data_IF_697245575181
#
_entry.id   IF_697245575181
#
_cell.length_a   1.000
_cell.length_b   1.000
_cell.length_c   1.000
_cell.angle_alpha   90.00
_cell.angle_beta   90.00
_cell.angle_gamma   90.00
#
_symmetry.space_group_name_H-M   'P 1'
#
loop_
_entity.id
_entity.type
_entity.pdbx_description
1 polymer ?
#
# COMPACT_ATOMS: atom_id res chain seq x y z
N UNK A 1 5.46 -6.33 -34.52
CA UNK A 1 5.65 -5.46 -33.46
C UNK A 1 6.14 -5.82 -32.30
N UNK A 2 7.34 -5.86 -31.74
CA UNK A 2 7.60 -6.25 -30.30
C UNK A 2 6.76 -5.62 -29.07
N UNK A 3 6.34 -7.03 -28.26
CA UNK A 3 5.96 -5.98 -27.03
C UNK A 3 6.86 -6.13 -25.92
N UNK A 4 6.97 -5.18 -24.88
CA UNK A 4 7.83 -4.74 -24.25
C UNK A 4 6.86 -5.80 -23.33
N UNK A 5 7.36 -6.90 -22.99
CA UNK A 5 6.64 -8.19 -21.78
C UNK A 5 7.05 -7.45 -20.45
N UNK A 6 6.53 -6.62 -19.33
CA UNK A 6 6.84 -6.76 -18.10
C UNK A 6 7.01 -7.78 -17.03
N UNK A 7 7.67 -7.75 -16.82
CA UNK A 7 7.89 -9.12 -15.21
C UNK A 7 6.58 -9.50 -14.95
N UNK A 8 5.99 -10.83 -15.09
CA UNK A 8 4.43 -11.02 -14.10
C UNK A 8 5.38 -10.78 -12.17
N UNK A 9 4.54 -10.70 -11.85
CA UNK A 9 4.60 -10.41 -10.27
C UNK A 9 4.50 -11.93 -9.66
N UNK A 10 5.85 -11.88 -8.40
CA UNK A 10 6.02 -13.33 -8.14
C UNK A 10 4.60 -14.00 -7.58
N UNK A 11 3.54 -12.64 -7.05
CA UNK A 11 2.22 -13.26 -6.65
C UNK A 11 1.14 -12.52 -7.18
N UNK A 12 0.42 -13.33 -7.54
CA UNK A 12 -0.94 -13.00 -8.18
C UNK A 12 -2.09 -12.43 -7.06
N UNK A 13 -2.59 -11.40 -7.16
CA UNK A 13 -2.95 -10.74 -6.45
C UNK A 13 -4.30 -10.10 -6.63
N UNK A 14 -5.73 -9.75 -5.95
CA UNK A 14 -6.44 -8.73 -6.54
C UNK A 14 -6.91 -7.89 -5.32
N UNK A 15 -7.34 -6.88 -5.50
CA UNK A 15 -7.49 -5.61 -4.59
C UNK A 15 -6.16 -5.35 -3.39
N UNK A 16 -4.80 -5.25 -4.37
CA UNK A 16 -3.63 -4.24 -3.70
C UNK A 16 -3.38 -3.07 -3.74
N UNK A 17 -3.00 -2.48 -2.84
CA UNK A 17 -2.26 -0.94 -2.69
C UNK A 17 -1.35 -1.39 -3.64
N UNK A 18 -0.93 0.21 -4.17
CA UNK A 18 -0.29 0.31 -5.48
C UNK A 18 0.40 2.10 -5.03
N UNK A 19 1.65 1.89 -4.59
CA UNK A 19 2.23 3.36 -4.86
C UNK A 19 3.50 2.84 -5.98
N UNK A 20 3.88 4.35 -6.42
CA UNK A 20 5.18 4.43 -7.29
C UNK A 20 6.26 5.81 -5.94
N UNK A 21 6.85 4.82 -5.60
CA UNK A 21 7.91 6.11 -5.23
C UNK A 21 9.66 6.22 -5.55
N UNK A 22 9.95 7.26 -6.56
CA UNK A 22 11.22 7.34 -7.12
C UNK A 22 11.34 6.28 -8.58
N UNK A 23 11.77 5.82 -8.86
CA UNK A 23 11.78 5.07 -10.04
C UNK A 23 11.10 3.40 -9.63
N UNK A 24 10.49 3.14 -8.79
CA UNK A 24 10.04 2.22 -8.53
C UNK A 24 8.65 1.89 -8.00
N UNK A 25 7.71 0.98 -8.43
CA UNK A 25 6.59 0.41 -8.39
C UNK A 25 6.15 -0.62 -7.10
N UNK A 26 5.58 -0.04 -6.25
CA UNK A 26 5.79 -1.04 -4.85
C UNK A 26 4.05 -1.77 -5.00
N UNK A 27 3.71 -2.42 -4.78
CA UNK A 27 2.24 -3.49 -4.52
C UNK A 27 2.54 -4.49 -3.25
N UNK A 28 1.46 -4.20 -2.50
CA UNK A 28 1.32 -4.16 -1.36
C UNK A 28 0.20 -5.27 -0.64
N UNK A 29 0.06 -6.24 -0.14
CA UNK A 29 -1.43 -7.03 0.06
C UNK A 29 -2.04 -7.23 -0.94
N UNK A 30 -3.47 -7.50 -0.96
CA UNK A 30 -4.50 -7.83 -1.29
C UNK A 30 -4.53 -9.33 -1.52
N UNK A 31 -5.21 -10.09 -2.15
CA UNK A 31 -5.83 -11.99 -2.09
C UNK A 31 -5.72 -12.22 -3.06
N UNK A 32 -4.65 -13.49 -3.05
CA UNK A 32 -4.69 -14.18 -4.21
C UNK A 32 -5.44 -15.43 -4.74
N UNK A 33 -6.23 -15.51 -4.08
CA UNK A 33 -7.85 -16.22 -4.34
C UNK A 33 -7.98 -17.47 -3.40
N UNK A 34 -7.03 -17.74 -2.11
CA UNK A 34 -6.89 -18.37 -1.10
C UNK A 34 -6.68 -17.38 0.20
N UNK A 35 -5.98 -16.80 0.29
CA UNK A 35 -6.05 -15.63 1.52
C UNK A 35 -5.86 -14.40 1.18
N UNK A 36 -6.19 -13.60 2.02
CA UNK A 36 -4.98 -12.37 2.19
C UNK A 36 -4.04 -12.21 1.99
N UNK A 37 -3.16 -11.51 1.48
CA UNK A 37 -1.54 -11.46 1.88
C UNK A 37 -1.52 -9.90 2.59
N UNK A 38 -0.30 -9.98 3.39
CA UNK A 38 0.59 -8.90 4.20
C UNK A 38 2.00 -8.66 2.76
N UNK A 39 2.18 -9.66 2.36
CA UNK A 39 3.36 -9.19 1.47
C UNK A 39 3.44 -7.76 0.54
N UNK A 40 4.71 -7.68 0.73
CA UNK A 40 4.88 -6.55 -0.41
C UNK A 40 5.43 -6.76 -1.35
N UNK A 41 5.63 -6.50 -2.70
CA UNK A 41 6.45 -6.39 -3.78
C UNK A 41 7.10 -5.36 -4.72
N UNK A 42 7.83 -5.35 -5.07
CA UNK A 42 9.01 -3.65 -5.53
C UNK A 42 8.93 -4.36 -6.95
N UNK A 43 9.04 -3.41 -7.90
CA UNK A 43 9.29 -3.92 -9.18
C UNK A 43 10.35 -2.32 -9.41
N UNK A 44 11.34 -3.12 -10.23
CA UNK A 44 12.63 -2.38 -10.89
C UNK A 44 12.15 -2.31 -12.34
N UNK A 45 11.94 -0.94 -13.18
CA UNK A 45 11.99 -1.05 -14.48
C UNK A 45 12.92 -1.27 -15.17
N UNK A 46 14.65 -0.81 -14.79
CA UNK A 46 15.73 -0.97 -15.10
C UNK A 46 16.14 -2.43 -15.37
N UNK A 47 15.66 -3.42 -14.42
CA UNK A 47 16.49 -4.95 -14.14
C UNK A 47 15.27 -5.52 -14.99
N UNK A 48 13.92 -5.10 -15.39
CA UNK A 48 12.48 -5.51 -15.09
C UNK A 48 12.43 -6.92 -14.19
N UNK A 49 12.52 -6.85 -12.88
CA UNK A 49 12.12 -7.47 -11.97
C UNK A 49 11.56 -6.98 -10.70
N UNK A 50 10.49 -7.82 -10.37
CA UNK A 50 9.99 -8.05 -8.83
C UNK A 50 10.63 -8.64 -7.53
N UNK A 51 10.74 -8.03 -6.55
CA UNK A 51 11.89 -8.27 -5.52
C UNK A 51 10.76 -8.25 -4.38
N UNK A 52 10.59 -9.66 -3.82
CA UNK A 52 9.82 -9.41 -1.97
C UNK A 52 10.46 -8.55 -1.34
N UNK A 53 9.46 -7.86 -0.38
CA UNK A 53 10.09 -6.94 0.91
C UNK A 53 10.35 -7.66 1.84
N UNK A 54 10.34 -7.12 3.42
CA UNK A 54 9.57 -7.51 4.43
C UNK A 54 8.36 -7.16 4.54
N UNK A 55 7.25 -8.22 5.03
CA UNK A 55 5.85 -8.01 5.13
C UNK A 55 5.36 -7.04 5.75
N UNK A 56 4.22 -6.57 5.88
CA UNK A 56 3.41 -6.00 7.00
C UNK A 56 3.24 -6.80 8.04
N UNK A 57 2.65 -5.93 9.08
CA UNK A 57 2.40 -7.21 10.34
C UNK A 57 1.26 -8.13 10.22
N UNK A 58 -0.06 -7.36 9.37
CA UNK A 58 -0.94 -8.23 9.34
C UNK A 58 -1.31 -8.31 7.91
N UNK A 59 -2.27 -9.05 6.86
CA UNK A 59 -2.73 -9.54 5.86
C UNK A 59 -3.81 -8.96 5.82
N UNK A 60 -4.05 -7.97 4.50
CA UNK A 60 -5.04 -7.60 3.97
C UNK A 60 -5.46 -7.31 2.86
N UNK A 61 -6.66 -7.17 2.09
CA UNK A 61 -7.07 -6.87 0.90
C UNK A 61 -7.54 -5.27 1.13
N UNK A 62 -7.94 -4.36 -0.35
CA UNK A 62 -9.05 -3.56 -0.90
C UNK A 62 -7.84 -2.54 0.16
N UNK A 63 -6.22 -2.33 0.09
CA UNK A 63 -5.20 -1.25 0.63
C UNK A 63 -5.40 -0.18 -0.38
N UNK A 64 -5.05 0.84 0.23
CA UNK A 64 -5.03 1.91 -0.24
C UNK A 64 -3.81 2.29 -0.15
N UNK A 65 -2.78 2.99 -1.27
CA UNK A 65 -1.40 3.30 -1.10
C UNK A 65 -0.73 4.31 -1.75
N UNK A 66 0.04 5.47 -1.13
CA UNK A 66 0.47 6.33 -1.48
C UNK A 66 2.08 6.59 -0.78
N UNK A 67 2.81 7.09 -1.78
CA UNK A 67 4.33 7.45 -1.12
C UNK A 67 4.02 9.29 -1.08
N UNK A 68 4.99 9.09 0.32
CA UNK A 68 5.20 10.80 0.25
C UNK A 68 6.50 10.53 1.45
N UNK A 69 7.32 11.57 0.90
CA UNK A 69 8.56 11.60 1.62
C UNK A 69 9.52 10.91 2.02
N UNK A 70 9.62 10.03 0.48
CA UNK A 70 10.16 8.88 0.84
C UNK A 70 9.61 7.61 1.78
N UNK A 71 8.75 7.82 1.88
CA UNK A 71 7.70 6.58 2.54
C UNK A 71 6.63 6.18 1.84
N UNK A 72 6.06 4.98 1.97
CA UNK A 72 5.01 3.99 1.28
C UNK A 72 4.10 3.76 2.94
N UNK A 73 3.42 4.30 2.15
CA UNK A 73 2.11 4.36 3.33
C UNK A 73 0.87 3.40 3.14
N UNK A 74 0.75 2.58 4.14
CA UNK A 74 -0.49 1.10 3.67
C UNK A 74 -1.90 1.65 4.66
N UNK A 75 -3.03 1.85 3.67
CA UNK A 75 -3.81 2.50 4.51
C UNK A 75 -5.08 1.68 4.22
N UNK A 76 -5.87 1.30 5.53
CA UNK A 76 -7.06 0.90 5.49
C UNK A 76 -7.04 -0.91 5.14
N UNK A 77 -8.02 -1.39 4.62
CA UNK A 77 -8.25 -2.75 3.90
C UNK A 77 -9.11 -3.52 5.14
N UNK A 78 -9.00 -4.84 4.29
CA UNK A 78 -10.05 -6.04 5.50
C UNK A 78 -8.83 -7.25 5.71
N UNK A 79 -8.95 -7.77 6.49
CA UNK A 79 -8.06 -9.31 7.01
C UNK A 79 -8.90 -9.89 6.74
N UNK A 80 -10.18 -10.17 6.63
CA UNK A 80 -10.77 -11.35 7.19
C UNK A 80 -12.03 -11.17 8.14
N UNK A 81 -11.26 -10.63 9.32
CA UNK A 81 -12.42 -10.12 10.63
C UNK A 81 -12.65 -9.20 10.70
N UNK A 82 -11.79 -7.95 10.59
CA UNK A 82 -12.52 -6.78 10.34
C UNK A 82 -11.40 -5.94 9.45
N UNK A 83 -12.10 -4.69 9.02
CA UNK A 83 -11.77 -3.66 8.91
C UNK A 83 -10.77 -2.87 9.24
N UNK A 84 -9.87 -2.29 9.22
CA UNK A 84 -8.22 -1.78 9.44
C UNK A 84 -8.83 -0.36 9.34
N UNK A 85 -7.90 -0.05 10.44
CA UNK A 85 -7.58 1.83 10.64
C UNK A 85 -6.50 2.41 9.33
N UNK A 86 -6.62 3.62 9.30
CA UNK A 86 -6.15 4.21 7.74
C UNK A 86 -4.63 3.90 7.57
N UNK A 87 -3.65 3.82 8.72
CA UNK A 87 -2.44 3.97 8.42
C UNK A 87 -1.72 3.12 9.78
N UNK A 88 -1.69 1.59 9.56
CA UNK A 88 -1.05 0.50 10.21
C UNK A 88 0.09 0.51 9.92
N UNK A 89 0.68 0.55 8.84
CA UNK A 89 2.48 0.45 8.63
C UNK A 89 2.65 1.35 7.74
N UNK A 90 3.34 2.30 7.67
CA UNK A 90 4.33 2.71 6.80
C UNK A 90 5.98 2.34 6.90
N UNK A 91 6.13 2.02 5.48
CA UNK A 91 7.41 0.99 4.72
C UNK A 91 8.56 2.44 4.52
N UNK A 92 9.70 1.99 4.79
CA UNK A 92 10.76 2.61 4.94
C UNK A 92 11.88 2.12 3.67
N UNK A 93 11.47 2.43 2.48
CA UNK A 93 12.36 1.62 1.39
C UNK A 93 14.20 1.51 2.16
N UNK A 94 14.78 3.11 2.82
CA UNK A 94 15.97 3.01 3.07
C UNK A 94 16.45 2.12 4.40
N UNK A 95 15.26 1.61 5.05
CA UNK A 95 15.62 0.81 6.20
C UNK A 95 14.68 -0.44 5.81
N UNK A 96 14.68 -0.91 4.72
CA UNK A 96 13.86 -1.97 4.22
C UNK A 96 12.94 -2.87 5.50
N UNK A 97 12.11 -1.66 5.92
CA UNK A 97 11.37 -2.29 7.59
C UNK A 97 9.75 -1.25 7.23
N UNK A 98 9.15 -1.21 8.05
CA UNK A 98 7.77 -1.14 8.50
C UNK A 98 7.55 -0.44 9.70
N UNK A 99 7.06 0.88 9.81
CA UNK A 99 6.83 1.39 11.19
C UNK A 99 5.62 1.28 11.69
N UNK A 100 4.57 1.28 12.77
CA UNK A 100 3.37 1.46 13.28
C UNK A 100 3.23 3.34 13.24
N UNK A 101 2.24 3.43 12.46
CA UNK A 101 2.08 4.76 12.46
C UNK A 101 0.99 4.94 13.20
N UNK A 102 0.77 6.43 13.57
CA UNK A 102 -0.21 6.95 14.23
C UNK A 102 -2.23 6.01 13.68
N UNK A 103 -2.67 5.22 14.61
CA UNK A 103 -3.96 5.10 13.63
C UNK A 103 -4.61 6.54 13.59
N UNK A 104 -5.78 6.32 12.83
CA UNK A 104 -6.47 7.60 12.67
C UNK A 104 -8.29 6.85 13.04
N UNK A 105 -8.37 7.63 13.41
CA UNK A 105 -9.83 7.08 13.66
C UNK A 105 -10.70 7.57 12.33
N UNK A 106 -11.41 6.07 11.60
CA UNK A 106 -12.17 5.42 11.13
C UNK A 106 -11.78 4.53 9.69
N UNK A 107 -12.01 3.21 9.80
CA UNK A 107 -11.51 2.29 9.50
C UNK A 107 -12.17 2.38 8.00
N UNK A 108 -11.34 1.77 6.46
CA UNK A 108 -11.91 2.31 5.55
C UNK A 108 -11.32 0.48 4.69
N UNK A 109 -12.35 -0.09 4.33
CA UNK A 109 -12.21 -0.71 3.17
C UNK A 109 -12.55 -0.48 1.53
N UNK A 110 -11.87 -0.78 0.61
CA UNK A 110 -11.70 -0.30 -0.78
C UNK A 110 -11.43 1.56 -1.13
N UNK A 111 -10.63 1.94 -0.28
CA UNK A 111 -10.29 3.16 -0.27
C UNK A 111 -9.54 3.86 -1.43
N UNK A 112 -9.70 4.75 -1.80
CA UNK A 112 -9.05 5.56 -2.62
C UNK A 112 -7.79 6.88 -2.15
N UNK A 113 -6.60 6.39 -2.51
CA UNK A 113 -5.84 7.03 -1.73
C UNK A 113 -4.77 7.87 -2.61
N UNK A 114 -4.50 8.96 -2.69
CA UNK A 114 -3.74 10.04 -2.97
C UNK A 114 -2.95 10.75 -2.08
N UNK A 115 -1.64 11.24 -3.09
CA UNK A 115 -0.68 12.82 -2.30
C UNK A 115 -1.15 13.70 -2.95
N UNK A 116 -1.16 15.11 -2.60
CA UNK A 116 -1.23 16.49 -2.40
C UNK A 116 -0.42 17.20 -2.04
N UNK A 117 0.35 18.06 -2.42
CA UNK A 117 1.66 18.44 -1.35
C UNK A 117 2.04 17.86 -0.50
N UNK A 118 2.35 18.42 0.89
CA UNK A 118 2.61 17.49 1.97
C UNK A 118 1.39 16.55 2.80
N UNK A 119 0.34 16.07 1.92
CA UNK A 119 -0.75 15.54 2.89
C UNK A 119 -0.90 14.49 1.72
N UNK A 120 -1.28 13.08 2.43
CA UNK A 120 -1.97 11.98 1.96
C UNK A 120 -3.75 11.88 2.11
N UNK A 121 -4.56 11.89 1.27
CA UNK A 121 -5.52 11.91 1.27
C UNK A 121 -6.33 10.40 1.43
N UNK A 122 -7.14 9.92 1.70
CA UNK A 122 -8.24 8.67 1.43
C UNK A 122 -9.58 9.31 1.57
N UNK A 123 -9.91 8.94 0.17
CA UNK A 123 -11.19 8.98 -0.47
C UNK A 123 -11.83 8.38 -0.85
N UNK A 124 -12.98 7.96 -0.44
CA UNK A 124 -14.39 7.21 -0.22
C UNK A 124 -13.88 5.95 0.56
N UNK A 125 -14.20 5.05 0.17
CA UNK A 125 -14.41 3.57 1.23
C UNK A 125 -15.57 3.26 1.91
N UNK A 126 -15.78 1.81 1.98
CA UNK A 126 -17.21 2.03 2.81
C UNK A 126 -17.40 2.30 4.44
N UNK A 127 -17.20 3.34 4.84
CA UNK A 127 -17.11 3.84 5.65
C UNK A 127 -17.80 5.15 5.44
N UNK A 128 -17.97 5.59 4.69
CA UNK A 128 -18.87 7.00 4.84
C UNK A 128 -18.44 8.02 4.79
N UNK A 129 -17.06 8.90 5.52
CA UNK A 129 -16.70 10.81 5.61
C UNK A 129 -15.19 10.56 4.78
N UNK A 130 -15.20 11.56 4.41
CA UNK A 130 -13.60 11.67 3.45
C UNK A 130 -12.42 12.60 4.63
N UNK A 131 -11.83 12.04 4.73
CA UNK A 131 -10.26 12.53 5.52
C UNK A 131 -9.13 12.60 5.38
N UNK A 132 -8.36 14.02 5.32
CA UNK A 132 -7.23 13.96 5.09
C UNK A 132 -6.32 14.08 6.42
N UNK A 133 -5.03 13.71 5.78
CA UNK A 133 -3.67 13.47 6.71
C UNK A 133 -2.77 14.27 6.47
N UNK A 134 -2.35 15.15 7.28
CA UNK A 134 -0.60 15.74 7.41
C UNK A 134 0.26 15.02 7.44
N UNK A 135 0.86 14.65 6.72
CA UNK A 135 2.14 14.00 7.21
C UNK A 135 2.94 14.85 8.21
N UNK A 136 3.28 15.60 8.45
CA UNK A 136 4.34 16.82 9.15
C UNK A 136 3.90 17.01 10.74
N UNK A 137 4.71 16.57 11.50
CA UNK A 137 4.98 17.14 12.67
C UNK A 137 5.95 15.96 12.77
N UNK A 138 6.90 16.47 13.77
CA UNK A 138 7.91 16.03 14.74
C UNK A 138 6.60 16.86 15.66
#
# INVERSE_FOLDING_TARGET
>A
MCGVLFAPTNITRSFPGVAELGDRIFVIGGNDGVAFLNSIECYDPHTNRWTLLPPMSRPRAGIGAAALDGRIYAIGGFDGAARLDIVEDVFEPRMNAWTEAASLNSCRDGVCVMTYGCWVYAVGGIDGTIISQHCGGL
#
